data_IF_456962635612
#
_entry.id   IF_456962635612
#
_cell.length_a   1.000
_cell.length_b   1.000
_cell.length_c   1.000
_cell.angle_alpha   90.00
_cell.angle_beta   90.00
_cell.angle_gamma   90.00
#
_symmetry.space_group_name_H-M   'P 1'
#
loop_
_entity.id
_entity.type
_entity.pdbx_description
1 polymer ?
#
# COMPACT_ATOMS: atom_id res chain seq x y z
N UNK A 1 1.96 -26.26 -9.00
CA UNK A 1 1.36 -24.97 -9.92
C UNK A 1 1.14 -25.15 -11.22
N UNK A 2 0.25 -24.60 -11.93
CA UNK A 2 0.01 -24.47 -13.02
C UNK A 2 1.23 -23.55 -13.96
N UNK A 3 2.15 -23.79 -15.26
CA UNK A 3 2.58 -23.23 -16.07
C UNK A 3 2.04 -21.28 -16.12
N UNK A 4 1.12 -21.52 -16.39
CA UNK A 4 0.98 -20.15 -16.11
C UNK A 4 0.84 -19.22 -15.21
N UNK A 5 1.36 -19.27 -14.06
CA UNK A 5 1.35 -18.64 -12.51
C UNK A 5 2.74 -17.83 -12.88
N UNK A 6 3.89 -19.10 -13.31
CA UNK A 6 5.13 -18.89 -13.95
C UNK A 6 5.24 -17.25 -14.77
N UNK A 7 4.49 -18.12 -15.92
CA UNK A 7 4.36 -16.68 -16.86
C UNK A 7 3.71 -15.79 -16.46
N UNK A 8 2.78 -15.43 -15.40
CA UNK A 8 1.81 -14.16 -15.28
C UNK A 8 3.43 -13.37 -14.22
N UNK A 9 3.96 -13.77 -13.60
CA UNK A 9 5.09 -13.96 -12.63
C UNK A 9 5.78 -13.18 -13.61
N UNK A 10 6.48 -13.74 -14.63
CA UNK A 10 7.36 -13.39 -15.51
C UNK A 10 7.23 -12.31 -15.94
N UNK A 11 5.82 -12.29 -16.59
CA UNK A 11 5.49 -10.73 -17.15
C UNK A 11 5.40 -9.48 -16.10
N UNK A 12 4.97 -9.78 -14.59
CA UNK A 12 4.92 -8.61 -13.75
C UNK A 12 6.04 -7.72 -13.53
N UNK A 13 7.05 -9.17 -13.16
CA UNK A 13 8.53 -8.87 -12.70
C UNK A 13 9.09 -8.29 -14.38
N UNK A 14 9.13 -8.48 -15.51
CA UNK A 14 9.53 -7.71 -16.54
C UNK A 14 9.10 -6.56 -16.52
N UNK A 15 7.73 -6.25 -16.59
CA UNK A 15 7.04 -5.32 -16.50
C UNK A 15 7.59 -4.17 -15.52
N UNK A 16 7.62 -4.23 -14.43
CA UNK A 16 8.40 -3.76 -13.07
C UNK A 16 9.66 -3.06 -13.45
N UNK A 17 11.02 -4.78 -14.10
CA UNK A 17 12.63 -4.29 -14.66
C UNK A 17 12.07 -3.29 -15.13
N UNK A 18 11.85 -2.93 -16.64
CA UNK A 18 11.73 -2.40 -17.71
C UNK A 18 11.24 -1.02 -17.20
N UNK A 19 10.14 -0.67 -16.47
CA UNK A 19 9.94 0.76 -15.89
C UNK A 19 10.56 1.40 -15.06
N UNK A 20 11.35 0.57 -13.95
CA UNK A 20 12.78 0.84 -13.12
C UNK A 20 13.96 1.04 -14.32
N UNK A 21 14.59 0.63 -15.18
CA UNK A 21 15.23 0.30 -15.90
C UNK A 21 14.93 2.20 -17.31
N UNK A 22 13.69 2.65 -17.39
CA UNK A 22 13.29 3.45 -18.05
C UNK A 22 13.55 5.07 -17.07
N UNK A 23 13.37 4.55 -15.73
CA UNK A 23 12.66 5.74 -14.75
C UNK A 23 14.47 5.98 -14.07
N UNK A 24 15.33 5.08 -14.21
CA UNK A 24 16.76 4.76 -13.60
C UNK A 24 17.76 6.33 -14.34
N UNK A 25 17.25 5.89 -16.30
CA UNK A 25 18.20 6.50 -17.02
C UNK A 25 17.47 8.39 -16.79
N UNK A 26 16.47 8.65 -16.01
CA UNK A 26 15.82 10.15 -15.92
C UNK A 26 16.78 10.37 -14.42
N UNK A 27 17.76 9.83 -13.44
CA UNK A 27 18.05 9.99 -12.07
C UNK A 27 19.29 10.05 -12.79
N UNK A 28 20.05 11.89 -12.29
CA UNK A 28 21.12 12.37 -12.91
C UNK A 28 21.80 12.78 -11.94
N UNK A 29 21.28 12.68 -10.95
CA UNK A 29 21.81 13.36 -9.39
C UNK A 29 21.50 12.97 -8.08
N UNK A 30 22.51 12.96 -7.08
CA UNK A 30 21.58 12.83 -5.72
C UNK A 30 19.91 13.43 -5.39
N UNK A 31 19.68 14.54 -5.46
CA UNK A 31 18.84 15.30 -5.63
C UNK A 31 17.75 14.61 -6.45
N UNK A 32 17.81 13.83 -8.07
CA UNK A 32 16.91 13.44 -8.41
C UNK A 32 16.60 11.89 -8.20
N UNK A 33 17.90 11.24 -7.05
CA UNK A 33 17.40 10.09 -6.48
C UNK A 33 16.82 10.15 -5.14
N UNK A 34 16.99 11.66 -4.26
CA UNK A 34 16.15 11.65 -3.01
C UNK A 34 14.83 12.14 -3.47
N UNK A 35 14.94 13.18 -3.80
CA UNK A 35 13.34 14.21 -4.19
C UNK A 35 12.60 13.92 -5.67
N UNK A 36 13.02 13.04 -6.98
CA UNK A 36 12.72 13.11 -8.29
C UNK A 36 13.09 14.57 -8.54
N UNK A 37 14.04 14.99 -8.18
CA UNK A 37 13.94 16.78 -8.54
C UNK A 37 12.86 17.66 -8.75
N UNK A 38 12.25 17.08 -8.05
CA UNK A 38 11.02 18.13 -7.57
C UNK A 38 10.01 18.30 -8.98
N UNK A 39 10.31 17.64 -9.86
CA UNK A 39 9.96 17.67 -11.53
C UNK A 39 8.25 17.08 -11.45
N UNK A 40 8.18 15.94 -10.20
CA UNK A 40 6.73 15.00 -10.30
C UNK A 40 5.57 15.69 -10.78
N UNK A 41 5.12 14.78 -11.44
CA UNK A 41 3.56 15.26 -12.04
C UNK A 41 2.83 14.58 -11.07
N UNK A 42 1.26 14.59 -11.58
CA UNK A 42 0.09 14.07 -10.70
C UNK A 42 0.21 12.65 -10.73
N UNK A 43 0.68 11.76 -11.94
CA UNK A 43 0.95 10.21 -11.98
C UNK A 43 2.09 9.80 -11.06
N UNK A 44 2.77 10.50 -10.83
CA UNK A 44 4.15 9.93 -10.44
C UNK A 44 3.85 10.32 -8.82
N UNK A 45 3.26 11.50 -8.37
CA UNK A 45 2.71 11.33 -6.78
C UNK A 45 2.18 10.40 -6.40
N UNK A 46 0.97 10.23 -7.25
CA UNK A 46 -0.08 9.41 -6.95
C UNK A 46 0.50 7.42 -7.04
N UNK A 47 1.50 7.43 -7.84
CA UNK A 47 1.89 6.16 -7.72
C UNK A 47 3.13 6.06 -6.77
N UNK A 48 3.50 7.26 -6.45
CA UNK A 48 4.49 6.84 -4.86
C UNK A 48 3.76 6.64 -3.97
N UNK A 49 2.52 7.46 -3.58
CA UNK A 49 1.98 7.23 -2.36
C UNK A 49 0.89 5.78 -2.39
N UNK A 50 0.24 5.37 -3.50
CA UNK A 50 -1.04 4.49 -3.80
C UNK A 50 0.65 2.88 -3.95
N UNK A 51 2.06 3.15 -4.59
CA UNK A 51 2.35 2.09 -4.48
C UNK A 51 3.29 1.83 -3.25
N UNK A 52 3.09 2.91 -2.20
CA UNK A 52 2.90 2.70 -0.74
C UNK A 52 2.24 2.23 0.19
N UNK A 53 1.22 2.77 0.21
CA UNK A 53 -0.47 2.46 0.68
C UNK A 53 -0.86 1.23 -0.32
N UNK A 54 -0.70 1.12 -0.78
CA UNK A 54 -1.50 -0.49 -1.43
C UNK A 54 -0.32 -1.86 -1.80
N UNK A 55 -0.45 -1.95 -0.43
CA UNK A 55 0.87 -3.17 -0.26
C UNK A 55 -0.23 -4.39 0.25
N UNK A 56 1.06 -5.97 0.48
CA UNK A 56 -0.28 -6.94 1.29
C UNK A 56 -1.30 -6.79 2.52
N UNK A 57 -0.93 -5.68 2.96
CA UNK A 57 -1.84 -5.61 4.15
C UNK A 57 -2.99 -4.76 4.03
N UNK A 58 -2.77 -3.93 2.25
CA UNK A 58 -4.16 -3.39 2.07
C UNK A 58 -5.31 -4.06 0.91
N UNK A 59 -4.32 -5.28 0.87
CA UNK A 59 -5.19 -6.37 -0.08
C UNK A 59 -5.13 -7.72 0.65
N UNK A 60 -4.26 -8.56 0.82
CA UNK A 60 -4.76 -10.05 1.47
C UNK A 60 -5.10 -9.46 2.79
N UNK A 61 -4.27 -8.85 3.82
CA UNK A 61 -4.71 -8.45 5.19
C UNK A 61 -6.18 -8.05 5.25
N UNK A 62 -6.78 -7.27 4.45
CA UNK A 62 -7.67 -6.37 4.74
C UNK A 62 -9.01 -7.73 3.96
N UNK A 63 -8.33 -8.74 3.12
CA UNK A 63 -9.27 -10.06 2.95
C UNK A 63 -9.19 -11.06 4.05
N UNK A 64 -8.43 -11.12 4.63
CA UNK A 64 -7.90 -11.62 6.09
C UNK A 64 -8.86 -11.41 7.09
N UNK A 65 -8.92 -10.25 7.32
CA UNK A 65 -9.72 -9.20 8.74
C UNK A 65 -11.02 -9.73 8.13
N UNK A 66 -11.44 -9.42 6.55
CA UNK A 66 -12.79 -9.00 6.60
C UNK A 66 -13.30 -10.88 6.21
N UNK A 67 -12.28 -11.98 6.23
CA UNK A 67 -13.22 -12.98 5.95
C UNK A 67 -13.59 -13.42 7.98
N UNK A 68 -12.82 -12.69 8.76
CA UNK A 68 -13.15 -12.72 10.18
C UNK A 68 -14.00 -11.89 10.65
N UNK A 69 -14.08 -10.26 10.57
CA UNK A 69 -14.91 -9.80 10.53
C UNK A 69 -15.91 -9.14 9.52
N UNK A 70 -15.75 -9.85 8.82
CA UNK A 70 -16.69 -9.34 7.40
C UNK A 70 -16.78 -7.67 6.95
N UNK A 71 -17.52 -6.63 6.78
CA UNK A 71 -17.11 -5.36 6.50
C UNK A 71 -16.79 -4.59 7.21
N UNK A 72 -16.07 -4.71 8.13
CA UNK A 72 -15.29 -4.23 9.30
C UNK A 72 -13.73 -4.04 8.74
N UNK A 73 -13.83 -5.24 7.81
CA UNK A 73 -12.06 -5.37 6.89
C UNK A 73 -11.92 -3.51 6.47
N UNK A 74 -12.75 -3.25 6.10
CA UNK A 74 -12.75 -2.05 4.82
C UNK A 74 -11.53 -0.90 6.18
N UNK A 75 -11.89 -0.66 7.00
CA UNK A 75 -11.13 0.13 7.68
C UNK A 75 -9.73 0.29 7.25
N UNK A 76 -8.89 -0.77 7.28
CA UNK A 76 -7.93 -0.53 6.97
C UNK A 76 -8.00 1.07 5.67
N UNK A 77 -8.11 0.20 4.11
CA UNK A 77 -8.14 1.60 3.70
C UNK A 77 -9.28 2.73 3.38
N UNK A 78 -10.23 2.89 4.32
CA UNK A 78 -10.69 3.72 4.64
C UNK A 78 -9.88 4.79 5.69
N UNK A 79 -9.29 4.33 6.82
CA UNK A 79 -8.19 5.22 7.10
C UNK A 79 -6.85 5.47 6.41
N UNK A 80 -6.41 4.84 5.54
CA UNK A 80 -5.78 5.13 4.31
C UNK A 80 -6.16 6.65 3.57
N UNK A 81 -7.55 6.13 3.03
CA UNK A 81 -8.07 7.17 2.23
C UNK A 81 -8.35 8.35 2.86
N UNK A 82 -9.02 8.49 4.24
CA UNK A 82 -8.87 9.57 5.24
C UNK A 82 -7.87 10.36 5.27
N UNK A 83 -6.79 9.24 5.80
CA UNK A 83 -5.14 9.93 5.82
C UNK A 83 -4.55 10.77 4.53
N UNK A 84 -4.96 9.87 3.52
CA UNK A 84 -4.75 10.75 2.24
C UNK A 84 -5.33 12.50 1.95
N UNK A 85 -6.64 11.84 2.75
CA UNK A 85 -7.30 13.29 2.32
C UNK A 85 -6.86 14.66 3.40
N UNK A 86 -6.56 13.82 5.01
CA UNK A 86 -5.84 15.43 5.56
C UNK A 86 -4.62 15.77 4.73
N UNK A 87 -4.11 15.00 3.90
CA UNK A 87 -3.05 15.62 3.01
C UNK A 87 -3.79 16.40 2.37
N UNK A 88 -4.83 16.39 1.38
CA UNK A 88 -5.16 17.28 0.54
C UNK A 88 -6.19 18.41 1.22
N UNK A 89 -6.38 18.50 2.43
CA UNK A 89 -6.99 19.60 2.90
C UNK A 89 -5.91 20.62 3.43
N UNK A 90 -4.91 20.44 3.92
CA UNK A 90 -3.78 21.20 4.08
C UNK A 90 -2.63 20.79 4.33
N UNK A 91 -2.54 19.84 4.99
CA UNK A 91 -1.42 18.99 5.66
C UNK A 91 0.05 19.21 4.66
N UNK A 92 -0.28 19.19 3.66
CA UNK A 92 0.92 19.42 2.34
C UNK A 92 1.28 20.60 2.91
N UNK A 93 0.87 21.80 2.68
CA UNK A 93 1.21 23.32 2.87
C UNK A 93 2.79 23.60 3.93
N UNK A 94 2.47 22.45 5.01
CA UNK A 94 4.13 22.93 5.72
C UNK A 94 5.04 21.77 5.55
N UNK A 95 4.44 20.65 4.88
CA UNK A 95 5.60 20.10 4.60
C UNK A 95 6.24 20.29 2.61
N UNK A 96 5.64 21.35 2.24
CA UNK A 96 6.15 22.14 1.26
C UNK A 96 7.07 23.19 1.39
N UNK A 97 6.29 24.18 2.09
CA UNK A 97 7.12 25.58 3.10
C UNK A 97 8.58 25.14 3.69
N UNK A 98 8.86 24.41 4.45
CA UNK A 98 10.12 23.57 4.73
C UNK A 98 10.90 23.28 3.33
N UNK A 99 11.96 23.90 3.17
CA UNK A 99 13.38 23.28 2.35
C UNK A 99 13.72 21.80 2.58
N UNK A 100 12.87 21.09 3.63
CA UNK A 100 13.28 20.35 4.51
C UNK A 100 13.46 18.99 3.53
N UNK A 101 14.19 17.65 4.00
CA UNK A 101 14.06 16.51 2.83
C UNK A 101 13.63 15.15 3.47
N UNK A 102 12.96 15.69 5.16
CA UNK A 102 12.43 14.19 6.04
C UNK A 102 11.32 15.43 6.84
N UNK A 103 10.52 14.23 7.29
CA UNK A 103 9.87 14.92 8.37
C UNK A 103 10.15 14.84 9.14
N UNK A 104 11.13 14.81 9.91
CA UNK A 104 11.90 14.90 11.34
C UNK A 104 12.54 16.09 11.42
N UNK A 105 13.35 16.35 9.95
CA UNK A 105 14.09 17.51 9.75
C UNK A 105 12.50 19.07 9.88
N UNK A 106 11.66 18.84 9.61
CA UNK A 106 10.13 19.62 9.95
C UNK A 106 9.65 19.83 11.18
N UNK A 107 9.98 18.20 11.68
CA UNK A 107 9.41 18.46 13.00
C UNK A 107 10.64 19.53 13.92
N UNK A 108 11.87 19.22 13.73
CA UNK A 108 13.27 19.65 14.24
C UNK A 108 13.15 21.10 14.03
N UNK A 109 13.14 22.02 13.25
CA UNK A 109 12.63 23.25 12.47
C UNK A 109 11.55 23.52 13.54
N UNK A 110 10.32 23.25 13.60
CA UNK A 110 9.36 23.56 14.77
C UNK A 110 9.79 23.26 16.23
N UNK A 111 10.07 22.57 16.56
CA UNK A 111 9.89 21.99 17.85
C UNK A 111 11.34 21.43 18.72
N UNK A 112 12.53 21.67 17.86
CA UNK A 112 14.00 22.11 17.53
C UNK A 112 14.79 20.28 17.79
N UNK A 113 15.99 20.22 18.21
CA UNK A 113 16.97 19.17 17.42
C UNK A 113 16.45 17.94 18.27
N UNK A 114 15.81 18.39 19.82
CA UNK A 114 15.63 16.94 20.46
C UNK A 114 14.23 16.19 19.82
N UNK A 115 13.37 16.94 19.92
CA UNK A 115 11.74 16.60 19.04
C UNK A 115 12.37 15.60 17.56
N UNK A 116 13.35 16.04 16.99
CA UNK A 116 13.33 15.66 15.83
C UNK A 116 14.32 14.52 15.98
N UNK A 117 15.21 14.25 16.76
CA UNK A 117 15.90 13.09 17.08
C UNK A 117 14.93 11.89 17.93
N UNK A 118 14.07 12.20 18.60
CA UNK A 118 12.88 11.56 19.00
C UNK A 118 12.19 11.18 18.32
N UNK A 119 11.81 11.77 16.99
CA UNK A 119 10.96 11.58 16.01
C UNK A 119 11.61 10.30 14.85
N UNK A 120 12.94 10.71 14.64
CA UNK A 120 13.67 10.20 14.30
C UNK A 120 13.82 8.49 14.22
N UNK A 121 13.84 8.31 15.87
CA UNK A 121 13.63 6.72 16.04
C UNK A 121 12.61 6.29 16.23
N UNK A 122 11.17 7.00 16.32
CA UNK A 122 10.30 6.45 16.07
C UNK A 122 9.82 5.88 14.90
N UNK A 123 10.34 7.44 13.72
CA UNK A 123 10.08 6.83 12.46
C UNK A 123 10.77 5.39 11.92
N UNK A 124 12.29 5.48 12.16
CA UNK A 124 12.86 4.23 11.92
C UNK A 124 12.47 3.07 12.49
N UNK A 125 11.97 2.96 13.64
CA UNK A 125 11.01 1.73 14.13
C UNK A 125 9.91 1.50 13.30
N UNK A 126 8.94 2.63 13.19
CA UNK A 126 7.99 2.08 12.36
C UNK A 126 8.16 1.54 11.14
N UNK A 127 9.07 2.15 10.17
CA UNK A 127 9.66 1.96 8.89
C UNK A 127 10.09 0.12 9.17
N UNK A 128 10.69 -0.16 10.16
CA UNK A 128 11.59 -1.61 10.60
C UNK A 128 10.39 -2.27 10.52
N UNK A 129 8.97 -1.97 11.09
CA UNK A 129 8.15 -2.95 11.40
C UNK A 129 7.26 -3.30 10.22
N UNK A 130 7.02 -2.13 9.34
CA UNK A 130 6.42 -2.14 7.99
C UNK A 130 6.94 -2.86 7.00
N UNK A 131 8.81 -2.58 6.87
CA UNK A 131 9.65 -3.54 6.48
C UNK A 131 9.09 -5.14 6.34
N UNK A 132 9.01 -5.19 7.52
CA UNK A 132 9.10 -7.14 8.18
C UNK A 132 8.07 -7.07 7.70
N UNK A 133 6.74 -6.78 8.32
CA UNK A 133 5.38 -7.22 7.55
C UNK A 133 5.55 -7.43 6.22
N UNK A 134 6.05 -6.60 5.58
CA UNK A 134 5.72 -6.57 3.96
C UNK A 134 6.83 -7.51 3.39
N UNK A 135 7.74 -8.12 4.38
CA UNK A 135 8.74 -9.35 4.03
C UNK A 135 7.78 -10.75 4.45
N UNK A 136 7.26 -10.85 5.25
CA UNK A 136 6.43 -12.00 5.96
C UNK A 136 5.18 -11.83 4.43
N UNK A 137 4.54 -11.06 4.47
CA UNK A 137 3.46 -10.95 3.59
C UNK A 137 3.95 -11.57 2.22
N UNK A 138 5.22 -10.99 1.27
CA UNK A 138 6.02 -11.83 0.48
C UNK A 138 6.20 -12.79 0.51
N UNK A 139 6.84 -12.94 1.85
CA UNK A 139 7.11 -14.43 1.57
C UNK A 139 6.24 -15.77 1.66
N UNK A 140 4.91 -15.45 2.04
CA UNK A 140 4.06 -16.31 2.51
C UNK A 140 3.58 -16.52 0.91
N UNK A 141 3.67 -15.68 0.19
CA UNK A 141 3.20 -15.83 -1.47
C UNK A 141 4.21 -16.69 -1.88
N UNK A 142 5.39 -16.27 -1.72
CA UNK A 142 6.22 -17.66 -2.07
C UNK A 142 6.36 -18.89 -1.51
N UNK A 143 5.86 -18.74 -0.74
CA UNK A 143 5.65 -20.39 0.15
C UNK A 143 4.64 -20.97 -0.65
N UNK A 144 3.52 -19.90 -0.91
CA UNK A 144 1.98 -20.83 -1.14
C UNK A 144 2.35 -20.93 -2.73
N UNK A 145 3.41 -20.52 -3.40
CA UNK A 145 3.66 -20.59 -4.72
C UNK A 145 4.62 -21.61 -5.03
N UNK A 146 5.52 -21.70 -4.27
CA UNK A 146 6.62 -22.99 -4.86
C UNK A 146 6.69 -24.01 -3.37
N UNK A 147 5.93 -23.74 -2.45
CA UNK A 147 6.29 -25.14 -1.32
C UNK A 147 7.79 -24.40 -0.39
N UNK A 148 8.49 -23.43 -0.85
CA UNK A 148 10.25 -23.17 -0.37
C UNK A 148 9.50 -22.77 1.31
N UNK A 149 10.35 -22.62 2.25
CA UNK A 149 10.58 -22.11 3.63
C UNK A 149 10.35 -20.71 3.58
N UNK A 150 10.48 -20.08 4.46
CA UNK A 150 9.69 -18.78 4.51
C UNK A 150 10.95 -17.55 4.81
N UNK A 151 12.05 -18.55 5.46
CA UNK A 151 13.35 -17.78 5.10
C UNK A 151 13.86 -17.58 3.52
N UNK A 152 13.63 -18.62 2.70
CA UNK A 152 13.86 -19.07 1.39
C UNK A 152 13.21 -17.50 0.79
N UNK A 153 11.59 -17.56 0.76
CA UNK A 153 10.88 -16.46 0.70
C UNK A 153 11.25 -15.24 0.90
N UNK A 154 11.93 -15.26 1.83
CA UNK A 154 12.34 -13.66 2.58
C UNK A 154 13.51 -13.40 1.51
N UNK A 155 14.23 -14.26 1.27
CA UNK A 155 15.59 -13.86 1.04
C UNK A 155 15.12 -13.20 -0.55
N UNK A 156 14.52 -14.09 -1.22
CA UNK A 156 14.40 -13.54 -2.64
C UNK A 156 13.78 -12.43 -2.85
N UNK A 157 12.51 -12.25 -1.75
CA UNK A 157 12.01 -10.41 -1.68
C UNK A 157 13.03 -9.60 -1.25
N UNK A 158 13.80 -9.87 -0.51
CA UNK A 158 15.02 -8.64 -0.32
C UNK A 158 16.32 -8.59 -0.92
N UNK A 159 16.23 -10.04 -1.98
CA UNK A 159 16.97 -9.62 -3.20
C UNK A 159 16.23 -8.93 -4.31
N UNK A 160 15.17 -9.20 -4.69
CA UNK A 160 14.39 -8.42 -5.52
C UNK A 160 13.97 -6.75 -5.34
N UNK A 161 13.70 -6.92 -3.42
CA UNK A 161 13.70 -5.56 -3.38
C UNK A 161 14.83 -4.44 -3.52
N UNK A 162 16.30 -5.27 -3.11
CA UNK A 162 17.49 -4.06 -3.21
C UNK A 162 17.72 -3.89 -5.11
N UNK A 163 17.32 -4.58 -5.81
CA UNK A 163 17.86 -5.06 -7.04
C UNK A 163 16.81 -3.19 -7.90
N UNK A 164 15.42 -3.79 -7.25
CA UNK A 164 14.79 -2.71 -8.20
C UNK A 164 14.89 -1.20 -7.40
N UNK A 165 15.29 -1.17 -5.73
CA UNK A 165 15.60 0.08 -5.42
C UNK A 165 16.82 0.75 -5.67
N UNK A 166 17.80 0.09 -5.82
CA UNK A 166 19.30 0.79 -6.01
C UNK A 166 19.33 0.91 -8.03
N UNK A 167 18.08 0.60 -8.37
CA UNK A 167 18.14 1.17 -9.98
C UNK A 167 17.78 2.37 -10.33
N UNK A 168 16.54 2.79 -9.61
CA UNK A 168 15.72 3.48 -9.88
C UNK A 168 15.25 5.20 -8.79
N UNK A 169 15.42 4.75 -7.54
CA UNK A 169 15.34 5.82 -6.85
C UNK A 169 13.58 6.07 -6.23
N UNK A 170 12.96 7.14 -5.93
CA UNK A 170 12.45 7.42 -5.67
C UNK A 170 11.30 7.71 -7.01
N UNK A 171 11.99 8.09 -8.53
CA UNK A 171 11.04 8.16 -9.45
C UNK A 171 10.97 6.89 -9.75
N UNK A 172 11.77 6.06 -9.91
CA UNK A 172 11.55 4.05 -9.85
C UNK A 172 10.49 3.87 -9.05
N UNK A 173 10.58 3.98 -7.58
CA UNK A 173 9.91 3.08 -6.92
C UNK A 173 8.35 4.04 -7.30
N UNK A 174 8.17 5.76 -7.48
CA UNK A 174 6.89 5.80 -7.87
C UNK A 174 6.42 5.44 -9.52
N UNK A 175 7.26 5.37 -10.32
CA UNK A 175 6.38 4.79 -11.59
C UNK A 175 6.06 3.00 -11.45
N UNK A 176 7.11 2.45 -10.65
CA UNK A 176 6.85 1.10 -10.07
C UNK A 176 5.67 1.12 -9.50
N UNK A 177 5.00 2.13 -8.56
CA UNK A 177 4.07 2.06 -8.00
C UNK A 177 2.53 2.45 -8.77
N UNK A 178 2.72 3.21 -9.81
CA UNK A 178 1.93 3.52 -11.07
C UNK A 178 1.82 2.23 -11.86
N UNK A 179 2.29 1.10 -12.26
CA UNK A 179 2.48 0.08 -13.07
C UNK A 179 1.80 -0.90 -11.95
N UNK A 180 1.95 -1.24 -10.67
CA UNK A 180 1.65 -1.45 -9.51
C UNK A 180 0.23 -1.49 -9.28
N UNK A 181 -0.24 0.06 -9.47
CA UNK A 181 -1.45 0.15 -9.12
C UNK A 181 -2.27 -0.16 -10.62
N UNK A 182 -2.09 -0.10 -11.37
CA UNK A 182 -2.44 -0.88 -12.82
C UNK A 182 -3.26 -1.91 -12.61
N UNK A 183 -1.92 -2.67 -12.62
CA UNK A 183 -1.90 -4.37 -11.91
C UNK A 183 -2.68 -5.00 -11.11
N UNK A 184 -2.86 -4.05 -9.84
CA UNK A 184 -3.63 -4.05 -8.91
C UNK A 184 -5.04 -3.95 -9.41
N UNK A 185 -5.47 -3.39 -9.86
CA UNK A 185 -6.85 -2.88 -10.19
C UNK A 185 -7.30 -3.93 -11.14
N UNK A 186 -6.59 -4.63 -12.03
CA UNK A 186 -6.86 -5.42 -13.05
C UNK A 186 -7.47 -6.42 -12.09
N UNK A 187 -6.30 -7.03 -11.75
CA UNK A 187 -6.33 -8.07 -10.46
C UNK A 187 -7.80 -7.98 -9.59
N UNK A 188 -8.42 -6.98 -9.27
CA UNK A 188 -8.95 -6.82 -7.81
C UNK A 188 -10.57 -6.88 -9.02
N UNK A 189 -10.63 -6.13 -9.99
CA UNK A 189 -11.35 -5.92 -10.76
C UNK A 189 -12.08 -7.63 -11.18
N UNK A 190 -10.43 -8.12 -12.25
CA UNK A 190 -10.92 -9.65 -12.20
C UNK A 190 -11.70 -10.11 -11.30
N UNK A 191 -11.19 -10.30 -9.61
CA UNK A 191 -11.28 -11.27 -8.72
C UNK A 191 -12.68 -10.84 -8.13
N UNK A 192 -13.34 -9.46 -8.25
CA UNK A 192 -15.09 -9.15 -7.68
C UNK A 192 -15.80 -10.11 -9.24
N UNK A 193 -15.19 -9.61 -10.09
CA UNK A 193 -16.36 -10.61 -11.50
C UNK A 193 -16.67 -11.95 -11.09
N UNK A 194 -15.09 -12.79 -11.09
CA UNK A 194 -15.14 -14.03 -10.47
C UNK A 194 -15.97 -14.58 -9.21
N UNK A 195 -15.75 -13.32 -8.35
CA UNK A 195 -16.43 -13.60 -6.74
C UNK A 195 -17.87 -13.46 -7.28
N UNK A 196 -18.31 -12.38 -7.78
CA UNK A 196 -19.93 -12.20 -8.27
C UNK A 196 -20.65 -13.36 -8.98
N UNK A 197 -19.76 -13.97 -9.91
CA UNK A 197 -20.20 -15.20 -10.98
C UNK A 197 -20.19 -16.41 -9.97
N UNK A 198 -19.12 -16.65 -9.12
CA UNK A 198 -19.15 -18.04 -7.93
C UNK A 198 -20.25 -17.69 -7.29
N UNK A 199 -20.95 -16.43 -6.82
CA UNK A 199 -21.67 -16.76 -5.79
C UNK A 199 -23.08 -16.36 -6.42
N UNK A 200 -23.01 -16.57 -7.92
CA UNK A 200 -24.26 -17.08 -8.60
C UNK A 200 -24.63 -18.46 -8.85
N UNK A 201 -23.78 -19.11 -8.63
CA UNK A 201 -23.75 -20.34 -8.99
C UNK A 201 -24.04 -21.34 -7.75
N UNK A 202 -23.80 -20.61 -6.47
CA UNK A 202 -23.65 -20.61 -4.73
C UNK A 202 -24.99 -20.92 -4.30
N UNK A 203 -26.16 -21.66 -4.44
CA UNK A 203 -27.31 -21.02 -3.69
C UNK A 203 -27.65 -20.61 -2.68
N UNK A 204 -28.20 -19.68 -1.86
CA UNK A 204 -28.43 -19.06 -0.74
C UNK A 204 -28.88 -19.73 0.49
N UNK A 205 -27.47 -20.50 1.22
CA UNK A 205 -27.62 -21.75 2.35
C UNK A 205 -26.69 -21.53 2.95
N UNK A 206 -25.70 -20.43 3.37
CA UNK A 206 -24.47 -20.54 4.39
C UNK A 206 -25.35 -19.26 4.91
N UNK A 207 -25.84 -19.50 6.27
CA UNK A 207 -25.46 -19.00 7.86
C UNK A 207 -24.37 -18.48 7.96
N UNK A 208 -24.36 -17.33 7.72
CA UNK A 208 -23.02 -16.16 8.10
C UNK A 208 -23.03 -15.99 9.95
N UNK A 209 -22.49 -16.51 10.86
CA UNK A 209 -22.67 -16.36 12.23
C UNK A 209 -22.05 -14.40 12.31
N UNK A 210 -21.99 -14.32 11.14
CA UNK A 210 -21.07 -12.62 11.59
C UNK A 210 -22.15 -11.82 10.72
N UNK A 211 -22.57 -10.56 11.18
CA UNK A 211 -23.58 -9.90 10.51
C UNK A 211 -22.60 -8.98 9.58
N UNK A 212 -22.66 -9.51 8.52
CA UNK A 212 -21.54 -8.77 7.26
C UNK A 212 -21.98 -7.70 7.23
N UNK A 213 -22.63 -6.85 7.33
CA UNK A 213 -22.54 -5.20 6.98
C UNK A 213 -22.49 -4.59 8.45
N UNK A 214 -22.25 -4.93 9.09
CA UNK A 214 -21.37 -4.54 10.37
C UNK A 214 -20.19 -3.53 10.30
N UNK A 215 -19.90 -2.84 9.88
CA UNK A 215 -19.08 -1.81 10.23
C UNK A 215 -18.33 -1.92 11.15
N UNK A 216 -18.49 -1.95 11.89
CA UNK A 216 -18.25 -2.12 13.88
C UNK A 216 -17.89 -3.30 14.37
N UNK A 217 -18.39 -4.30 13.77
CA UNK A 217 -17.61 -5.75 14.30
C UNK A 217 -17.15 -5.81 15.41
N UNK A 218 -16.31 -5.48 15.90
CA UNK A 218 -15.56 -5.34 17.07
C UNK A 218 -15.84 -4.36 18.18
N UNK A 219 -16.68 -3.31 17.76
CA UNK A 219 -17.39 -2.58 18.82
C UNK A 219 -16.64 -0.96 18.03
N UNK A 220 -17.70 0.39 18.26
CA UNK A 220 -17.69 1.54 17.72
C UNK A 220 -16.09 1.56 18.55
N UNK A 221 -15.56 1.76 19.17
CA UNK A 221 -14.83 2.52 19.64
C UNK A 221 -13.90 1.88 19.30
N UNK A 222 -13.05 0.45 19.38
CA UNK A 222 -12.27 -0.36 18.75
C UNK A 222 -11.81 0.31 17.25
N UNK A 223 -13.14 0.33 16.67
CA UNK A 223 -12.77 0.30 15.10
C UNK A 223 -12.76 2.25 14.51
N UNK A 224 -13.10 3.10 15.40
CA UNK A 224 -12.91 4.49 15.47
C UNK A 224 -10.84 4.80 15.89
N UNK A 225 -11.25 3.76 16.78
CA UNK A 225 -9.49 3.77 17.13
C UNK A 225 -8.75 3.14 15.98
N UNK A 226 -8.83 2.36 15.87
CA UNK A 226 -8.11 2.01 14.44
C UNK A 226 -8.05 2.92 13.39
N UNK A 227 -9.20 2.92 13.29
CA UNK A 227 -9.38 3.84 11.71
C UNK A 227 -8.58 5.20 12.13
N UNK A 228 -8.52 5.75 13.47
CA UNK A 228 -7.93 7.01 13.77
C UNK A 228 -6.36 6.57 13.94
N UNK A 229 -5.67 5.73 14.35
CA UNK A 229 -4.57 4.96 14.26
C UNK A 229 -4.05 4.98 12.95
N UNK A 230 -4.27 4.39 11.93
CA UNK A 230 -4.87 4.62 10.62
C UNK A 230 -4.01 5.97 10.24
N UNK A 231 -5.05 6.90 10.29
CA UNK A 231 -4.90 8.34 9.59
C UNK A 231 -3.74 8.83 10.27
N UNK A 232 -3.49 8.68 11.43
CA UNK A 232 -2.06 9.30 11.66
C UNK A 232 -1.06 8.52 11.91
N UNK A 233 -1.08 7.03 11.49
CA UNK A 233 0.12 6.67 10.94
C UNK A 233 0.08 7.35 9.42
N UNK A 234 -0.27 7.41 8.06
CA UNK A 234 -0.41 7.94 7.58
C UNK A 234 0.43 9.20 7.28
N UNK A 235 0.15 10.31 7.84
CA UNK A 235 0.51 11.19 8.25
C UNK A 235 1.77 11.42 9.15
N UNK A 236 2.25 10.94 9.98
CA UNK A 236 3.02 10.59 10.14
C UNK A 236 4.21 9.92 9.40
N UNK A 237 4.26 9.14 8.50
CA UNK A 237 5.42 8.61 7.86
C UNK A 237 5.64 9.17 6.86
N UNK A 238 6.95 8.80 6.76
CA UNK A 238 8.34 9.67 5.99
C UNK A 238 8.23 9.01 4.76
N UNK A 239 7.86 7.97 4.50
CA UNK A 239 7.29 7.33 2.55
C UNK A 239 6.26 7.82 2.17
N UNK A 240 5.30 8.36 2.94
CA UNK A 240 4.02 9.00 2.10
C UNK A 240 4.20 10.59 2.15
N UNK A 241 5.18 10.85 3.22
CA UNK A 241 5.75 12.64 2.87
C UNK A 241 6.29 12.87 1.92
N UNK A 242 7.19 11.93 1.31
CA UNK A 242 8.00 11.71 0.35
C UNK A 242 7.34 11.95 -1.00
N UNK A 243 5.65 11.34 -1.01
CA UNK A 243 5.13 11.34 -2.45
C UNK A 243 4.79 13.26 -3.13
N UNK A 244 4.94 13.80 -1.59
CA UNK A 244 4.76 15.37 -2.49
C UNK A 244 5.77 16.04 -2.29
N UNK A 245 7.12 15.95 -1.62
CA UNK A 245 8.08 16.41 -2.46
C UNK A 245 8.58 15.98 -3.60
N UNK A 246 7.90 15.37 -4.28
CA UNK A 246 8.88 14.92 -5.59
C UNK A 246 7.71 15.92 -6.99
N UNK A 247 6.56 16.32 -6.14
CA UNK A 247 5.57 17.15 -6.80
C UNK A 247 6.09 18.67 -7.32
N UNK A 248 6.13 18.47 -8.58
CA UNK A 248 6.53 20.04 -9.09
C UNK A 248 5.98 21.59 -8.56
N UNK A 249 4.68 21.62 -7.76
CA UNK A 249 4.05 22.57 -7.20
C UNK A 249 3.42 21.48 -6.36
N UNK A 250 2.42 22.68 -5.45
CA UNK A 250 1.48 22.57 -4.60
C UNK A 250 -0.07 21.61 -5.33
N UNK A 251 -0.32 22.38 -6.65
CA UNK A 251 -1.40 21.90 -6.93
C UNK A 251 -1.36 20.37 -7.52
N UNK A 252 -0.10 20.08 -8.12
CA UNK A 252 -0.04 18.63 -8.13
C UNK A 252 -0.25 17.43 -6.97
N UNK A 253 1.21 18.31 -6.11
CA UNK A 253 1.05 17.35 -4.81
C UNK A 253 -0.88 16.97 -4.31
N UNK A 254 -1.17 17.99 -4.17
CA UNK A 254 -2.75 18.42 -3.84
C UNK A 254 -4.15 16.88 -4.33
N UNK A 255 -3.59 17.52 -6.02
CA UNK A 255 -4.29 16.39 -6.60
C UNK A 255 -4.12 14.87 -6.59
N UNK A 256 -2.88 14.95 -6.55
CA UNK A 256 -2.05 13.50 -5.90
C UNK A 256 -2.67 12.69 -4.78
N UNK A 257 -2.58 13.78 -3.96
CA UNK A 257 -3.44 13.13 -2.69
C UNK A 257 -5.35 12.84 -2.86
N UNK A 258 -5.94 13.58 -3.52
CA UNK A 258 -7.16 13.67 -3.54
C UNK A 258 -7.16 12.33 -4.44
N UNK A 259 -6.42 12.02 -5.76
CA UNK A 259 -6.65 10.80 -6.40
C UNK A 259 -6.69 9.46 -5.65
N UNK A 260 -5.54 10.07 -4.82
CA UNK A 260 -4.77 8.58 -4.15
C UNK A 260 -6.01 8.14 -3.14
N UNK A 261 -6.34 8.89 -1.97
CA UNK A 261 -7.50 9.33 -1.28
C UNK A 261 -8.85 7.68 -1.96
N UNK A 262 -9.45 8.48 -3.11
CA UNK A 262 -10.21 7.69 -4.29
C UNK A 262 -9.71 6.42 -4.31
N UNK A 263 -8.84 6.27 -4.92
CA UNK A 263 -8.36 4.99 -5.68
C UNK A 263 -8.03 4.02 -4.44
N UNK A 264 -7.79 4.17 -3.45
CA UNK A 264 -7.52 3.12 -2.13
C UNK A 264 -8.64 2.42 -2.05
N UNK A 265 -10.23 3.04 -1.98
CA UNK A 265 -11.52 2.63 -1.54
C UNK A 265 -11.85 1.59 -2.64
N UNK A 266 -11.76 1.37 -3.89
CA UNK A 266 -12.10 0.48 -4.69
C UNK A 266 -11.31 -0.98 -3.93
N UNK A 267 -10.03 -0.67 -4.56
CA UNK A 267 -9.35 -1.98 -3.61
C UNK A 267 -9.78 -2.66 -2.08
N UNK A 268 -10.00 -1.69 -1.41
CA UNK A 268 -10.36 -2.07 -0.62
C UNK A 268 -11.78 -2.91 -0.05
N UNK A 269 -12.46 -2.45 -0.85
CA UNK A 269 -13.90 -3.00 -1.41
C UNK A 269 -14.11 -4.51 -2.27
N UNK A 270 -12.58 -4.39 -3.18
CA UNK A 270 -12.61 -5.91 -3.75
C UNK A 270 -12.36 -6.90 -2.92
N UNK A 271 -11.12 -5.76 -1.59
CA UNK A 271 -10.55 -7.11 -0.72
C UNK A 271 -11.52 -7.71 0.05
N UNK A 272 -12.36 -6.88 0.89
CA UNK A 272 -13.68 -7.05 1.99
C UNK A 272 -14.46 -7.99 1.17
N UNK A 273 -14.55 -8.03 -0.07
CA UNK A 273 -15.55 -9.24 -1.32
C UNK A 273 -15.13 -10.34 -1.20
N UNK A 274 -13.89 -10.41 -1.40
CA UNK A 274 -13.25 -11.79 -1.65
C UNK A 274 -12.84 -12.73 -0.49
N UNK A 275 -12.90 -11.63 0.51
CA UNK A 275 -12.74 -12.28 1.88
C UNK A 275 -14.02 -13.25 2.59
N UNK A 276 -14.80 -11.88 2.47
CA UNK A 276 -16.76 -12.56 2.39
C UNK A 276 -16.74 -13.74 1.80
N UNK A 277 -16.62 -13.55 0.39
CA UNK A 277 -16.85 -14.91 -0.27
C UNK A 277 -16.03 -15.77 0.64
N UNK A 278 -14.99 -16.02 0.82
CA UNK A 278 -14.00 -17.42 0.99
C UNK A 278 -14.65 -17.90 2.00
N UNK A 279 -15.01 -17.07 3.04
CA UNK A 279 -16.12 -17.23 4.58
C UNK A 279 -17.45 -17.84 4.48
N UNK A 280 -18.09 -17.28 3.45
CA UNK A 280 -19.41 -18.35 2.82
C UNK A 280 -18.93 -19.52 2.39
N UNK A 281 -17.74 -19.90 1.46
CA UNK A 281 -17.82 -21.39 1.09
C UNK A 281 -16.95 -22.23 1.98
N UNK A 282 -16.34 -21.55 3.55
CA UNK A 282 -15.90 -22.45 3.81
C UNK A 282 -14.33 -22.70 3.63
N UNK A 283 -13.54 -22.01 2.88
CA UNK A 283 -12.81 -22.16 2.29
C UNK A 283 -11.60 -21.51 3.16
N UNK A 284 -10.40 -22.11 3.78
CA UNK A 284 -9.18 -21.84 4.42
C UNK A 284 -9.01 -21.02 4.37
N UNK A 285 -8.11 -20.44 5.60
CA UNK A 285 -7.10 -19.04 5.60
C UNK A 285 -6.91 -18.49 4.05
N UNK A 286 -6.91 -17.56 3.39
CA UNK A 286 -7.09 -16.74 2.76
C UNK A 286 -5.02 -16.81 2.20
N UNK A 287 -4.36 -17.42 3.46
CA UNK A 287 -3.06 -17.43 3.43
C UNK A 287 -2.70 -19.43 2.88
N UNK A 288 -4.03 -20.20 2.55
CA UNK A 288 -3.59 -20.84 2.43
C UNK A 288 -4.63 -21.48 1.20
N UNK A 289 -5.29 -20.70 0.61
CA UNK A 289 -5.66 -21.03 -0.46
C UNK A 289 -5.38 -19.68 -1.36
#
# INVERSE_FOLDING_TARGET
MQPGHFIGIAMALAAFIIVEMKSSAKVKSAADFDKGGGKGGVFLVCGTLLGTIIAGQSTIGTAQFAFTYGLAGIWYTLGSALGCMMFYFGYIIPLRISHDSTLTEVIGDEFGPQASYFGSVLCTLGMLISVVSNMIASSALVTALTGWKLWEGCLLAMVLMFAYVALGGIIGAGMGGVVKTILLYILTITCIFVTIRLTGEIGPGTKLDVDIHDLFARGVAKELFNGLALILGIISTQSYAQAFWVAKNYHVARKGALIGALLCLPVGFGSVLVGIFMKNHNLANAAEA
#
